data_IF_059292398736
#
_entry.id   IF_059292398736
#
_cell.length_a   1.000
_cell.length_b   1.000
_cell.length_c   1.000
_cell.angle_alpha   90.00
_cell.angle_beta   90.00
_cell.angle_gamma   90.00
#
_symmetry.space_group_name_H-M   'P 1'
#
loop_
_entity.id
_entity.type
_entity.pdbx_description
1 polymer ?
#
# COMPACT_ATOMS: atom_id res chain seq x y z
N UNK A 1 12.85 6.19 2.73
CA UNK A 1 11.43 6.25 2.79
C UNK A 1 11.41 5.31 4.14
N UNK A 2 10.71 5.63 5.07
CA UNK A 2 10.36 5.28 6.52
C UNK A 2 9.54 3.83 6.79
N UNK A 3 8.63 3.22 5.48
CA UNK A 3 8.67 2.05 5.69
C UNK A 3 8.30 1.03 3.76
N UNK A 4 7.78 0.18 4.21
CA UNK A 4 7.92 -1.01 3.61
C UNK A 4 6.83 -0.14 2.24
N UNK A 5 6.08 0.23 2.69
CA UNK A 5 5.01 0.72 1.90
C UNK A 5 5.31 1.65 0.91
N UNK A 6 5.97 2.50 1.53
CA UNK A 6 6.58 4.14 1.00
C UNK A 6 8.06 3.88 0.21
N UNK A 7 8.85 2.66 0.58
CA UNK A 7 9.95 2.71 0.00
C UNK A 7 9.51 1.76 -1.39
N UNK A 8 8.66 0.78 -0.96
CA UNK A 8 7.85 0.18 -2.51
C UNK A 8 8.29 1.18 -4.06
N UNK A 9 6.71 2.17 -3.33
CA UNK A 9 6.56 2.96 -4.05
C UNK A 9 7.52 3.89 -4.56
N UNK A 10 8.52 4.81 -3.71
CA UNK A 10 9.82 5.43 -3.78
C UNK A 10 10.51 5.01 -5.00
N UNK A 11 11.21 3.53 -5.23
CA UNK A 11 11.50 2.35 -5.71
C UNK A 11 11.42 2.99 -7.18
N UNK A 12 10.24 2.87 -7.39
CA UNK A 12 10.38 2.96 -8.97
C UNK A 12 9.55 4.38 -9.27
N UNK A 13 10.24 5.53 -8.91
CA UNK A 13 9.74 6.71 -9.07
C UNK A 13 11.44 7.05 -9.61
N UNK A 14 12.23 6.80 -9.83
CA UNK A 14 13.26 7.41 -10.96
C UNK A 14 13.70 6.72 -11.61
N UNK A 15 13.18 5.48 -12.06
CA UNK A 15 13.50 4.43 -12.91
C UNK A 15 13.93 4.82 -14.45
N UNK A 16 15.11 4.29 -15.09
CA UNK A 16 15.80 3.52 -14.16
C UNK A 16 16.83 4.12 -13.45
N UNK A 17 17.77 3.48 -12.95
CA UNK A 17 18.69 3.59 -12.18
C UNK A 17 19.10 5.10 -11.28
N UNK A 18 17.69 5.70 -11.21
CA UNK A 18 17.88 6.56 -9.76
C UNK A 18 16.80 5.91 -8.64
N UNK A 19 17.84 6.66 -7.70
CA UNK A 19 16.80 7.07 -6.44
C UNK A 19 16.10 7.94 -5.81
N UNK A 20 15.15 7.72 -5.32
CA UNK A 20 13.94 8.61 -4.49
C UNK A 20 13.85 8.01 -3.15
N UNK A 21 14.44 9.49 -2.09
CA UNK A 21 14.45 9.45 -1.07
C UNK A 21 12.94 10.07 -0.70
N UNK A 22 12.15 9.34 0.26
CA UNK A 22 11.28 10.14 1.44
C UNK A 22 11.33 10.25 2.80
N UNK A 23 11.97 11.34 3.16
CA UNK A 23 12.22 11.64 4.81
C UNK A 23 10.87 11.13 5.21
N UNK A 24 10.88 10.86 6.83
CA UNK A 24 10.62 10.93 7.62
C UNK A 24 9.01 11.66 8.71
N UNK A 25 9.20 12.86 8.00
CA UNK A 25 8.49 13.64 8.46
C UNK A 25 6.96 14.03 7.79
N UNK A 26 6.02 13.73 8.48
CA UNK A 26 4.63 13.17 7.79
C UNK A 26 3.85 14.57 6.93
N UNK A 27 4.01 15.74 7.51
CA UNK A 27 3.18 16.78 6.57
C UNK A 27 4.30 17.19 5.56
N UNK A 28 5.92 17.49 5.25
CA UNK A 28 6.97 17.90 4.86
C UNK A 28 7.29 16.51 3.83
N UNK A 29 7.27 15.43 4.10
CA UNK A 29 8.01 14.91 3.06
C UNK A 29 6.99 13.39 2.71
N UNK A 30 5.99 12.77 3.51
CA UNK A 30 5.38 12.26 3.27
C UNK A 30 3.80 12.09 2.41
N UNK A 31 3.27 13.35 3.02
CA UNK A 31 2.03 13.76 2.39
C UNK A 31 2.25 14.27 0.81
N UNK A 32 2.86 15.05 0.51
CA UNK A 32 3.28 15.55 -0.54
C UNK A 32 3.54 14.78 -1.89
N UNK A 33 4.67 13.70 -1.16
CA UNK A 33 5.16 12.74 -1.85
C UNK A 33 3.54 11.60 -1.98
N UNK A 34 2.70 11.37 -1.15
CA UNK A 34 2.09 10.00 -1.46
C UNK A 34 0.23 10.57 -1.80
N UNK A 35 0.10 11.66 -1.50
CA UNK A 35 -1.31 12.18 -1.52
C UNK A 35 -1.36 12.31 -3.66
N UNK A 36 -0.86 12.99 -4.28
CA UNK A 36 -1.09 13.23 -5.46
C UNK A 36 -0.63 11.70 -6.68
N UNK A 37 -0.52 10.71 -5.37
CA UNK A 37 0.00 9.67 -6.64
C UNK A 37 -1.98 9.00 -6.54
N UNK A 38 -1.38 8.18 -7.78
CA UNK A 38 -2.81 7.27 -8.19
C UNK A 38 -2.68 6.32 -7.58
N UNK A 39 -4.47 5.85 -6.92
CA UNK A 39 -4.35 4.48 -5.92
C UNK A 39 -3.67 3.19 -6.56
N UNK A 40 -3.72 3.08 -8.24
CA UNK A 40 -3.45 2.35 -8.37
C UNK A 40 -1.47 2.05 -8.51
N UNK A 41 -1.01 2.97 -7.97
CA UNK A 41 0.65 2.90 -7.43
C UNK A 41 0.93 2.13 -6.31
N UNK A 42 -0.38 2.13 -5.22
CA UNK A 42 -0.33 1.64 -4.14
C UNK A 42 -0.54 0.39 -3.85
N UNK A 43 0.57 -0.35 -3.24
CA UNK A 43 0.76 -1.90 -3.25
C UNK A 43 -0.17 -2.50 -2.70
N UNK A 44 -0.85 -3.99 -3.35
CA UNK A 44 -2.31 -4.58 -3.15
C UNK A 44 -3.74 -3.54 -3.35
N UNK A 45 -3.77 -2.61 -4.35
CA UNK A 45 -4.67 -2.12 -5.09
C UNK A 45 -4.26 -2.70 -6.63
N UNK A 46 -4.94 -3.64 -6.80
CA UNK A 46 -4.98 -4.02 -8.50
C UNK A 46 -6.02 -3.95 -9.53
N UNK A 47 -6.26 -4.02 -10.58
CA UNK A 47 -7.45 -3.53 -11.94
C UNK A 47 -8.86 -3.19 -11.02
N UNK A 48 -8.87 -4.53 -10.13
CA UNK A 48 -10.40 -4.51 -10.16
C UNK A 48 -11.07 -3.37 -9.10
N UNK A 49 -10.34 -3.56 -7.95
CA UNK A 49 -9.94 -2.52 -6.46
C UNK A 49 -9.95 -1.11 -7.38
N UNK A 50 -9.00 -0.44 -8.21
CA UNK A 50 -9.01 0.71 -8.69
C UNK A 50 -10.11 1.10 -9.40
N UNK A 51 -10.36 0.16 -10.16
CA UNK A 51 -12.05 -0.05 -11.11
C UNK A 51 -13.08 0.57 -10.12
N UNK A 52 -13.04 -0.06 -9.08
CA UNK A 52 -14.17 0.23 -8.09
C UNK A 52 -14.12 1.77 -7.48
N UNK A 53 -12.63 1.71 -7.44
CA UNK A 53 -12.52 3.40 -6.67
C UNK A 53 -13.23 4.51 -7.33
N UNK A 54 -12.20 3.94 -8.54
CA UNK A 54 -12.86 5.50 -10.10
C UNK A 54 -14.47 5.16 -9.86
N UNK A 55 -14.90 4.24 -9.99
CA UNK A 55 -16.55 4.49 -10.21
C UNK A 55 -16.89 5.36 -8.94
N UNK A 56 -16.51 5.28 -8.30
CA UNK A 56 -16.92 6.22 -7.27
C UNK A 56 -16.14 8.17 -7.09
N UNK A 57 -14.96 7.90 -8.17
CA UNK A 57 -14.44 9.04 -8.11
C UNK A 57 -13.00 9.55 -7.22
N UNK A 58 -12.86 8.10 -6.65
CA UNK A 58 -11.96 7.83 -6.01
C UNK A 58 -10.39 7.62 -6.96
N UNK A 59 -9.76 8.55 -7.52
CA UNK A 59 -8.67 8.42 -8.61
C UNK A 59 -7.11 8.63 -7.67
N UNK A 60 -6.84 9.18 -6.64
CA UNK A 60 -5.49 9.60 -6.10
C UNK A 60 -5.63 8.89 -4.61
N UNK A 61 -4.65 9.00 -3.91
CA UNK A 61 -4.47 8.48 -2.54
C UNK A 61 -5.19 9.63 -1.78
N UNK A 62 -5.20 10.87 -2.09
CA UNK A 62 -6.21 11.77 -1.10
C UNK A 62 -7.18 11.58 -1.28
N UNK A 63 -7.69 11.58 -2.58
CA UNK A 63 -9.06 11.19 -2.97
C UNK A 63 -9.91 9.98 -1.73
N UNK A 64 -9.03 8.92 -2.10
CA UNK A 64 -9.29 7.84 -0.69
C UNK A 64 -9.35 8.17 0.78
N UNK A 65 -8.19 9.19 0.99
CA UNK A 65 -8.71 9.49 2.53
C UNK A 65 -9.45 9.98 2.76
N UNK A 66 -9.96 11.52 2.28
CA UNK A 66 -10.87 12.15 1.81
C UNK A 66 -12.35 11.68 2.37
N UNK A 67 -12.50 10.21 0.99
CA UNK A 67 -13.61 10.03 1.29
C UNK A 67 -13.49 8.31 1.81
N UNK A 68 -12.21 8.08 2.83
CA UNK A 68 -11.94 7.10 3.73
C UNK A 68 -13.51 6.29 4.52
N UNK A 69 -14.88 7.09 4.46
CA UNK A 69 -15.59 6.79 5.29
C UNK A 69 -16.63 5.71 4.18
N UNK A 70 -17.01 6.26 2.90
CA UNK A 70 -17.38 5.69 1.64
C UNK A 70 -16.51 4.21 1.47
N UNK A 71 -15.37 4.69 1.56
CA UNK A 71 -13.87 3.47 1.50
C UNK A 71 -14.45 2.62 2.64
N UNK A 72 -15.10 2.53 3.79
CA UNK A 72 -14.87 1.44 4.86
C UNK A 72 -16.91 1.21 4.65
N UNK A 73 -17.44 1.13 3.76
CA UNK A 73 -18.55 0.90 3.71
C UNK A 73 -18.83 -0.44 2.05
N UNK A 74 -17.72 0.22 1.51
CA UNK A 74 -17.63 -0.40 0.03
C UNK A 74 -16.52 -1.80 -0.18
N UNK A 75 -15.72 -1.78 1.08
CA UNK A 75 -15.16 -2.82 1.29
C UNK A 75 -15.21 -3.72 2.39
N UNK A 76 -14.79 -5.29 2.32
CA UNK A 76 -14.61 -6.11 3.70
C UNK A 76 -13.60 -5.08 4.89
N UNK A 77 -14.16 -5.41 5.82
CA UNK A 77 -13.18 -4.73 6.94
C UNK A 77 -11.96 -4.66 7.03
N UNK A 78 -11.25 -5.65 6.92
CA UNK A 78 -9.93 -6.22 6.29
C UNK A 78 -8.89 -5.36 5.32
N UNK A 79 -9.81 -5.32 3.91
CA UNK A 79 -9.59 -4.60 3.02
C UNK A 79 -9.80 -3.44 3.08
N UNK A 80 -10.57 -2.70 4.32
CA UNK A 80 -10.76 -1.16 4.11
C UNK A 80 -9.72 -0.46 4.96
N UNK A 81 -9.62 -1.73 6.20
CA UNK A 81 -8.78 -1.39 7.02
C UNK A 81 -6.84 -1.02 6.16
N UNK A 82 -6.49 -2.17 5.38
CA UNK A 82 -5.65 -1.70 4.72
C UNK A 82 -5.56 -0.82 3.41
N UNK A 83 -6.59 0.01 3.39
CA UNK A 83 -6.73 0.88 1.88
C UNK A 83 -6.30 2.20 3.40
N UNK A 84 -7.08 2.32 4.00
CA UNK A 84 -6.68 3.27 5.35
C UNK A 84 -5.54 3.35 6.10
N UNK A 85 -4.70 2.38 6.26
CA UNK A 85 -3.73 2.93 6.40
C UNK A 85 -2.60 3.08 4.96
N UNK A 86 -3.15 2.93 4.15
CA UNK A 86 -1.94 2.96 3.10
C UNK A 86 -2.19 4.50 2.51
N UNK A 87 -3.68 4.85 2.95
CA UNK A 87 -3.79 6.32 2.58
C UNK A 87 -3.37 7.23 3.53
N UNK A 88 -2.98 6.96 4.71
CA UNK A 88 -1.74 7.49 5.62
C UNK A 88 -0.49 7.22 5.39
N UNK A 89 -0.12 6.23 4.57
CA UNK A 89 1.36 5.75 4.36
C UNK A 89 2.11 5.25 5.64
N UNK A 90 1.16 4.70 6.43
CA UNK A 90 1.41 3.37 7.05
C UNK A 90 1.18 2.25 6.15
N UNK A 91 2.22 1.10 7.18
CA UNK A 91 2.54 -0.13 6.50
C UNK A 91 1.94 -1.21 8.30
N UNK A 92 1.52 -2.12 7.00
CA UNK A 92 0.79 -3.19 8.67
C UNK A 92 2.02 -3.78 9.23
N UNK A 93 3.58 -3.70 8.63
CA UNK A 93 4.20 -4.00 8.89
C UNK A 93 6.05 -3.26 8.98
N UNK A 94 5.45 -2.93 9.89
CA UNK A 94 6.60 -2.17 10.58
C UNK A 94 7.62 -3.67 11.33
N UNK A 95 8.16 -3.66 10.51
CA UNK A 95 8.88 -5.04 11.64
C UNK A 95 9.57 -4.45 12.93
N UNK A 96 9.19 -4.41 13.61
CA UNK A 96 9.64 -4.31 15.01
C UNK A 96 11.12 -4.36 14.83
N UNK A 97 12.10 -3.61 15.07
CA UNK A 97 13.40 -3.68 15.16
C UNK A 97 13.20 -4.08 16.53
N UNK A 98 13.29 -4.70 17.68
CA UNK A 98 13.61 -5.46 19.10
C UNK A 98 12.06 -5.61 19.73
N UNK A 99 11.45 -6.61 19.67
CA UNK A 99 11.14 -7.20 21.23
C UNK A 99 11.23 -8.55 20.99
N UNK A 100 11.49 -9.39 22.46
CA UNK A 100 11.83 -10.94 22.25
C UNK A 100 10.68 -11.06 22.87
N UNK A 101 10.01 -12.20 22.23
CA UNK A 101 9.12 -13.27 22.52
C UNK A 101 7.72 -12.83 22.65
N UNK A 102 7.24 -13.49 21.37
CA UNK A 102 6.28 -14.45 21.57
C UNK A 102 5.38 -14.72 20.11
N UNK A 103 5.80 -15.94 19.52
CA UNK A 103 4.83 -16.17 17.83
C UNK A 103 5.97 -16.04 17.25
N UNK A 104 6.79 -16.80 16.95
CA UNK A 104 7.92 -16.73 15.50
C UNK A 104 6.47 -18.23 14.80
N UNK A 105 5.57 -17.33 13.94
CA UNK A 105 4.99 -18.38 13.46
C UNK A 105 5.91 -18.47 11.81
N UNK A 106 6.35 -19.62 11.93
CA UNK A 106 7.65 -19.89 11.05
C UNK A 106 7.31 -19.68 9.78
N UNK A 107 7.24 -18.99 8.74
CA UNK A 107 6.51 -18.23 7.23
C UNK A 107 6.62 -19.78 6.63
N UNK A 108 6.16 -20.89 6.99
CA UNK A 108 6.21 -21.86 6.50
C UNK A 108 5.53 -21.68 4.92
N UNK A 109 6.10 -22.77 4.12
CA UNK A 109 5.15 -22.94 2.59
C UNK A 109 4.24 -23.35 2.71
N UNK A 110 3.23 -22.48 2.33
CA UNK A 110 1.75 -22.67 2.70
C UNK A 110 0.99 -23.54 1.29
N UNK A 111 2.16 -23.60 0.71
CA UNK A 111 1.66 -24.29 -0.63
C UNK A 111 2.58 -24.41 -2.18
N UNK A 112 2.50 -25.44 -2.73
CA UNK A 112 3.01 -25.71 -4.02
C UNK A 112 2.32 -26.16 -4.92
N UNK A 113 2.37 -25.35 -6.04
CA UNK A 113 1.42 -25.74 -7.17
C UNK A 113 2.22 -25.71 -8.85
N UNK A 114 1.51 -26.00 -9.74
CA UNK A 114 2.17 -25.87 -11.29
C UNK A 114 0.99 -25.92 -12.06
N UNK A 115 1.01 -24.38 -12.63
CA UNK A 115 0.45 -23.71 -13.89
C UNK A 115 1.01 -24.42 -15.37
N UNK A 116 -0.19 -24.68 -16.31
CA UNK A 116 0.57 -24.69 -17.58
C UNK A 116 -0.38 -23.74 -18.22
N UNK A 117 -0.32 -22.86 -19.07
CA UNK A 117 -1.28 -22.26 -20.27
C UNK A 117 -0.45 -22.13 -21.57
N UNK A 118 -1.64 -22.60 -22.19
CA UNK A 118 -0.91 -22.82 -23.65
C UNK A 118 -1.98 -22.45 -24.86
N UNK A 119 -1.83 -22.28 -26.04
CA UNK A 119 -2.70 -21.75 -26.88
C UNK A 119 -3.86 -21.87 -27.14
#
# INVERSE_FOLDING_TARGET
APNHLLAKIASDRNKPNGQCLVGPDHESDIVPFLYPLSTRKVGGIGRVTEKILQAFGIHTVQDMYQQRALVRFLFKPASAGSLFRASLGCSSRDGSMGDDNEDEEETGQKGISRERTFQ
#
